data_IF_143297119083
#
_entry.id   IF_143297119083
#
_cell.length_a   1.000
_cell.length_b   1.000
_cell.length_c   1.000
_cell.angle_alpha   90.00
_cell.angle_beta   90.00
_cell.angle_gamma   90.00
#
_symmetry.space_group_name_H-M   'P 1'
#
loop_
_entity.id
_entity.type
_entity.pdbx_description
1 polymer ?
#
# COMPACT_ATOMS: atom_id res chain seq x y z
N UNK A 1 25.87 -7.88 -5.08
CA UNK A 1 24.98 -7.26 -5.32
C UNK A 1 25.06 -5.57 -5.28
N UNK A 2 24.62 -5.13 -6.72
CA UNK A 2 24.82 -3.72 -7.00
C UNK A 2 24.00 -2.40 -5.91
N UNK A 3 24.72 -1.39 -6.18
CA UNK A 3 23.52 -0.63 -5.20
C UNK A 3 22.09 -0.11 -6.41
N UNK A 4 22.44 -0.17 -7.30
CA UNK A 4 21.46 -0.05 -8.31
C UNK A 4 19.98 -1.55 -8.05
N UNK A 5 20.57 -2.70 -7.98
CA UNK A 5 19.67 -3.70 -7.49
C UNK A 5 18.90 -3.28 -6.53
N UNK A 6 19.82 -2.96 -5.54
CA UNK A 6 19.47 -2.73 -3.90
C UNK A 6 18.10 -1.32 -3.51
N UNK A 7 18.24 -0.51 -4.47
CA UNK A 7 17.42 0.41 -5.01
C UNK A 7 16.30 0.13 -5.80
N UNK A 8 16.48 -0.45 -6.78
CA UNK A 8 15.11 -1.22 -7.04
C UNK A 8 14.00 -1.85 -6.12
N UNK A 9 14.76 -2.78 -5.55
CA UNK A 9 13.99 -3.60 -4.79
C UNK A 9 13.39 -2.57 -3.40
N UNK A 10 13.57 -1.66 -3.30
CA UNK A 10 13.68 -0.67 -1.79
C UNK A 10 12.49 -0.09 -2.58
N UNK A 11 12.60 0.26 -3.81
CA UNK A 11 11.66 0.73 -4.60
C UNK A 11 10.09 -0.20 -5.06
N UNK A 12 9.98 -1.30 -5.17
CA UNK A 12 8.98 -2.36 -5.36
C UNK A 12 8.53 -2.30 -4.01
N UNK A 13 9.49 -2.37 -2.78
CA UNK A 13 8.62 -2.95 -1.54
C UNK A 13 8.30 -1.49 -1.11
N UNK A 14 8.11 -0.20 -1.08
CA UNK A 14 7.82 0.90 -0.66
C UNK A 14 6.95 0.95 -1.68
N UNK A 15 6.41 1.18 -2.81
CA UNK A 15 5.29 1.14 -4.00
C UNK A 15 4.65 0.13 -3.34
N UNK A 16 4.88 -1.04 -3.25
CA UNK A 16 3.76 -2.08 -2.98
C UNK A 16 3.47 -1.67 -1.41
N UNK A 17 4.29 -1.41 -0.11
CA UNK A 17 3.29 -1.09 1.17
C UNK A 17 2.48 0.42 0.60
N UNK A 18 2.58 1.47 -0.20
CA UNK A 18 2.02 2.53 -0.47
C UNK A 18 0.64 2.06 -0.47
N UNK A 19 0.74 1.17 -1.63
CA UNK A 19 -0.67 0.90 -2.59
C UNK A 19 -1.27 0.02 -1.47
N UNK A 20 -1.29 -0.87 -0.65
CA UNK A 20 -0.97 -1.51 0.18
C UNK A 20 -1.85 -0.64 1.15
N UNK A 21 -1.44 0.43 1.99
CA UNK A 21 -1.72 1.14 3.03
C UNK A 21 -2.88 1.57 2.52
N UNK A 22 -2.66 2.41 1.19
CA UNK A 22 -4.15 3.17 0.71
C UNK A 22 -5.41 2.28 0.44
N UNK A 23 -4.69 0.70 -0.07
CA UNK A 23 -6.19 0.28 0.12
C UNK A 23 -6.67 -0.11 1.01
N UNK A 24 -6.14 -0.08 2.04
CA UNK A 24 -6.56 -0.38 3.56
C UNK A 24 -7.28 0.48 3.87
N UNK A 25 -6.61 1.76 3.91
CA UNK A 25 -7.03 2.95 4.18
C UNK A 25 -8.51 2.94 3.84
N UNK A 26 -8.94 3.31 2.53
CA UNK A 26 -9.84 3.17 1.62
C UNK A 26 -10.91 1.96 1.63
N UNK A 27 -10.69 0.95 2.00
CA UNK A 27 -11.30 -0.08 2.79
C UNK A 27 -12.30 0.41 4.11
N UNK A 28 -11.04 0.70 4.93
CA UNK A 28 -11.82 0.94 6.16
C UNK A 28 -12.77 2.36 6.07
N UNK A 29 -12.62 3.11 5.12
CA UNK A 29 -13.52 4.14 5.21
C UNK A 29 -14.85 3.67 4.51
N UNK A 30 -15.01 3.28 3.46
CA UNK A 30 -15.85 2.81 2.26
C UNK A 30 -17.20 1.83 3.58
N UNK A 31 -15.67 0.80 4.71
CA UNK A 31 -17.16 0.20 5.49
C UNK A 31 -17.83 1.09 6.67
N UNK A 32 -16.70 2.44 6.95
CA UNK A 32 -17.47 3.38 7.62
C UNK A 32 -18.80 4.02 7.56
N UNK A 33 -18.75 4.12 5.95
CA UNK A 33 -19.68 4.51 5.57
C UNK A 33 -20.85 3.99 5.18
N UNK A 34 -20.94 2.53 4.88
CA UNK A 34 -22.30 1.63 4.80
C UNK A 34 -23.14 1.84 5.72
N UNK A 35 -24.11 1.91 5.44
CA UNK A 35 -25.37 2.17 6.17
C UNK A 35 -24.83 0.83 6.98
N UNK A 36 -25.47 0.77 8.44
CA UNK A 36 -26.09 -0.29 9.02
C UNK A 36 -27.09 -1.20 8.58
N UNK A 37 -27.09 -2.39 8.41
CA UNK A 37 -28.02 -3.40 8.35
C UNK A 37 -29.33 -3.10 9.64
#
# INVERSE_FOLDING_TARGET
MTRAELIIQLLKIALGLAIGAYFVWWSLEVLHRLPPH
#
